data_IF_969922596071
#
_entry.id   IF_969922596071
#
_cell.length_a   1.000
_cell.length_b   1.000
_cell.length_c   1.000
_cell.angle_alpha   90.00
_cell.angle_beta   90.00
_cell.angle_gamma   90.00
#
_symmetry.space_group_name_H-M   'P 1'
#
loop_
_entity.id
_entity.type
_entity.pdbx_description
1 polymer ?
#
# COMPACT_ATOMS: atom_id res chain seq x y z
N UNK A 1 2.42 -30.01 -1.60
CA UNK A 1 2.71 -29.28 -0.88
C UNK A 1 3.18 -27.71 -1.25
N UNK A 2 4.39 -27.30 -1.59
CA UNK A 2 4.61 -26.08 -2.26
C UNK A 2 3.58 -25.47 -3.54
N UNK A 3 3.28 -26.17 -4.59
CA UNK A 3 2.19 -25.63 -4.96
C UNK A 3 0.85 -24.77 -4.73
N UNK A 4 0.40 -25.87 -3.47
CA UNK A 4 -0.72 -26.02 -2.93
C UNK A 4 -0.31 -24.53 -2.10
N UNK A 5 0.34 -24.32 -1.31
CA UNK A 5 0.66 -23.18 -0.11
C UNK A 5 0.69 -21.85 -1.49
N UNK A 6 1.45 -22.06 -2.60
CA UNK A 6 1.74 -21.24 -3.84
C UNK A 6 -0.17 -20.51 -4.16
N UNK A 7 -0.38 -21.27 -4.38
CA UNK A 7 -2.66 -21.41 -4.84
C UNK A 7 -3.13 -20.83 -3.71
N UNK A 8 -2.73 -20.66 -2.33
CA UNK A 8 -3.69 -20.11 -1.36
C UNK A 8 -3.11 -18.85 -1.04
N UNK A 9 -1.83 -18.70 -1.21
CA UNK A 9 -1.06 -17.45 -0.80
C UNK A 9 -1.72 -16.02 -1.96
N UNK A 10 -2.08 -16.72 -3.30
CA UNK A 10 -2.67 -16.21 -3.96
C UNK A 10 -3.91 -15.72 -4.04
N UNK A 11 -4.50 -16.75 -3.54
CA UNK A 11 -6.12 -16.66 -3.38
C UNK A 11 -6.59 -15.50 -2.36
N UNK A 12 -5.67 -15.54 -1.09
CA UNK A 12 -5.29 -14.45 0.42
C UNK A 12 -5.56 -13.10 -0.14
N UNK A 13 -4.35 -13.01 -1.25
CA UNK A 13 -3.90 -11.45 -1.19
C UNK A 13 -5.16 -11.01 -2.53
N UNK A 14 -5.75 -11.98 -3.25
CA UNK A 14 -6.58 -11.85 -4.50
C UNK A 14 -7.72 -11.23 -3.57
N UNK A 15 -8.18 -11.66 -3.00
CA UNK A 15 -9.43 -11.78 -1.83
C UNK A 15 -9.08 -10.57 -0.99
N UNK A 16 -8.29 -10.15 -0.89
CA UNK A 16 -8.40 -8.88 0.23
C UNK A 16 -7.83 -7.35 -0.64
N UNK A 17 -7.31 -7.84 -1.90
CA UNK A 17 -7.53 -6.89 -3.16
C UNK A 17 -9.00 -5.80 -3.10
N UNK A 18 -8.65 -4.77 -2.98
CA UNK A 18 -10.00 -3.76 -2.77
C UNK A 18 -9.84 -2.76 -4.45
N UNK A 19 -11.13 -2.79 -4.86
CA UNK A 19 -11.37 -2.13 -6.02
C UNK A 19 -10.47 -0.35 -6.01
N UNK A 20 -10.18 0.29 -4.88
CA UNK A 20 -9.36 1.14 -4.57
C UNK A 20 -8.14 0.99 -5.16
N UNK A 21 -7.05 -0.05 -5.31
CA UNK A 21 -5.70 -0.19 -6.18
C UNK A 21 -5.32 -0.43 -4.25
N UNK A 22 -5.41 -0.97 -3.35
CA UNK A 22 -4.73 -1.51 -1.97
C UNK A 22 -5.47 -2.88 -1.67
N UNK A 23 -4.38 -2.93 -0.48
CA UNK A 23 -5.50 -4.65 -0.32
C UNK A 23 -5.14 -4.16 1.74
N UNK A 24 -6.40 -5.14 1.62
CA UNK A 24 -6.50 -5.10 2.78
C UNK A 24 -5.86 -5.99 4.16
N UNK A 25 -5.20 -5.46 4.91
CA UNK A 25 -4.32 -6.73 5.76
C UNK A 25 -4.74 -7.96 6.34
N UNK A 26 -6.04 -7.80 6.59
CA UNK A 26 -6.86 -8.83 7.15
C UNK A 26 -8.52 -9.08 6.95
N UNK A 27 -9.01 -9.71 6.20
CA UNK A 27 -10.43 -9.49 6.34
C UNK A 27 -11.23 -9.64 7.64
N UNK A 28 -11.69 -8.16 7.68
CA UNK A 28 -12.53 -8.31 9.18
C UNK A 28 -12.02 -7.57 10.05
N UNK A 29 -10.62 -7.39 10.20
CA UNK A 29 -10.03 -6.87 11.30
C UNK A 29 -9.27 -5.53 11.07
N UNK A 30 -8.96 -5.22 9.55
CA UNK A 30 -7.82 -4.17 9.09
C UNK A 30 -8.54 -3.66 7.45
N UNK A 31 -9.91 -3.27 8.14
CA UNK A 31 -10.45 -2.44 6.35
C UNK A 31 -9.75 -1.87 5.96
N UNK A 32 -8.59 -1.33 5.74
CA UNK A 32 -7.92 0.20 4.96
C UNK A 32 -6.33 -0.32 4.72
N UNK A 33 -5.86 0.54 4.22
CA UNK A 33 -4.51 0.29 3.59
C UNK A 33 -3.30 0.40 4.81
N UNK A 34 -2.58 0.16 5.08
CA UNK A 34 -1.55 -0.16 5.88
C UNK A 34 0.19 0.15 5.04
N UNK A 35 0.97 1.09 5.91
CA UNK A 35 2.37 1.31 5.14
C UNK A 35 3.26 0.47 5.08
N UNK A 36 3.63 -0.65 6.23
CA UNK A 36 4.37 -1.18 5.44
C UNK A 36 4.03 -2.65 5.30
N UNK A 37 2.17 -3.09 5.50
CA UNK A 37 1.73 -4.21 4.92
C UNK A 37 1.77 -4.17 3.76
N UNK A 38 1.22 -3.09 3.00
CA UNK A 38 1.27 -2.75 1.84
C UNK A 38 2.54 -2.80 0.91
N UNK A 39 3.41 -2.78 1.69
CA UNK A 39 4.98 -2.78 1.20
C UNK A 39 5.09 -4.53 0.96
N UNK A 40 4.60 -5.58 2.09
CA UNK A 40 5.31 -6.67 1.87
C UNK A 40 4.00 -7.22 0.97
N UNK A 41 3.26 -7.10 0.85
CA UNK A 41 1.89 -7.31 -0.38
C UNK A 41 2.42 -6.98 -1.43
N UNK A 42 2.88 -5.74 -2.05
CA UNK A 42 3.69 -5.74 -2.68
C UNK A 42 4.31 -6.17 -3.65
N UNK A 43 5.30 -6.88 -2.46
CA UNK A 43 6.22 -7.81 -2.69
C UNK A 43 5.68 -9.50 -3.40
N UNK A 44 4.81 -9.65 -2.36
CA UNK A 44 3.68 -10.57 -2.92
C UNK A 44 3.21 -10.35 -4.36
N UNK A 45 2.50 -9.45 -4.55
CA UNK A 45 2.34 -9.47 -6.11
C UNK A 45 3.20 -9.51 -7.02
N UNK A 46 4.76 -8.62 -6.63
CA UNK A 46 5.35 -8.73 -7.51
C UNK A 46 5.26 -10.50 -8.49
N UNK A 47 5.67 -11.37 -7.29
CA UNK A 47 5.82 -12.68 -7.98
C UNK A 47 4.61 -13.39 -9.03
N UNK A 48 3.44 -12.75 -9.15
CA UNK A 48 2.81 -12.88 -10.33
C UNK A 48 1.95 -12.00 -10.45
N UNK A 49 2.02 -10.91 -10.36
CA UNK A 49 0.77 -9.69 -10.80
C UNK A 49 1.76 -8.44 -10.48
N UNK A 50 2.99 -8.22 -11.40
CA UNK A 50 3.14 -7.02 -11.21
C UNK A 50 2.51 -5.48 -11.21
N UNK A 51 1.68 -5.55 -12.32
CA UNK A 51 0.68 -4.27 -12.15
C UNK A 51 0.01 -3.75 -11.11
N UNK A 52 -0.59 -5.61 -10.04
CA UNK A 52 -1.11 -5.10 -8.90
C UNK A 52 -0.23 -4.64 -8.19
N UNK A 53 1.13 -4.99 -8.04
CA UNK A 53 2.23 -4.68 -7.05
C UNK A 53 2.24 -3.49 -7.40
N UNK A 54 2.42 -2.34 -8.46
CA UNK A 54 2.82 -1.64 -8.54
C UNK A 54 1.50 -0.62 -8.10
N UNK A 55 0.36 -1.13 -8.54
CA UNK A 55 -0.74 -0.48 -7.81
C UNK A 55 -0.73 -0.11 -6.53
N UNK A 56 -0.48 -0.87 -5.92
CA UNK A 56 -0.50 -1.30 -4.43
C UNK A 56 0.42 -0.28 -3.77
N UNK A 57 2.00 0.29 -4.37
CA UNK A 57 2.58 0.88 -3.85
C UNK A 57 2.09 2.40 -4.26
N UNK A 58 1.87 2.60 -5.41
CA UNK A 58 1.69 4.22 -6.21
C UNK A 58 0.06 4.32 -5.88
N UNK A 59 -0.91 3.72 -4.82
CA UNK A 59 -2.08 4.01 -3.88
C UNK A 59 -1.38 4.34 -2.80
N UNK A 60 -0.70 3.88 -1.94
CA UNK A 60 0.44 4.14 -0.82
C UNK A 60 0.95 5.65 -0.85
N UNK A 61 1.80 5.39 -1.73
CA UNK A 61 2.09 6.81 -1.85
C UNK A 61 1.69 7.93 -2.51
N UNK A 62 0.47 7.97 -3.34
CA UNK A 62 -0.63 8.92 -3.53
C UNK A 62 -0.79 9.20 -1.92
N UNK A 63 -1.00 9.02 -0.82
CA UNK A 63 -1.68 9.41 0.14
C UNK A 63 -0.04 10.16 1.08
N UNK A 64 0.90 10.43 0.30
CA UNK A 64 1.85 11.41 0.79
C UNK A 64 1.15 12.68 0.77
N UNK A 65 1.72 13.10 2.33
CA UNK A 65 1.51 14.65 2.66
C UNK A 65 2.47 15.54 1.92
N UNK A 66 2.22 16.64 1.86
CA UNK A 66 2.88 17.61 1.07
C UNK A 66 4.26 18.02 1.98
N UNK A 67 4.63 17.42 2.46
CA UNK A 67 5.91 17.62 3.63
C UNK A 67 6.88 16.08 3.49
N UNK A 68 6.24 15.23 2.54
CA UNK A 68 6.74 14.08 2.26
C UNK A 68 6.82 12.88 3.34
N UNK A 69 5.68 13.09 4.28
CA UNK A 69 5.59 12.32 5.32
C UNK A 69 4.31 11.65 4.66
N UNK A 70 4.99 10.05 4.40
CA UNK A 70 3.73 8.46 4.44
C UNK A 70 2.89 8.35 5.97
N UNK A 71 1.73 8.61 5.56
CA UNK A 71 1.27 7.87 6.85
C UNK A 71 1.34 6.20 7.21
N UNK A 72 0.84 5.69 8.27
CA UNK A 72 0.45 4.48 8.51
C UNK A 72 -0.52 4.00 8.15
N UNK A 73 -1.58 4.61 7.88
CA UNK A 73 -2.99 4.01 7.68
C UNK A 73 -3.50 5.19 6.79
N UNK A 74 -4.11 4.58 5.63
CA UNK A 74 -4.88 5.68 4.39
C UNK A 74 -6.49 5.05 3.99
N UNK A 75 -7.12 5.77 4.97
CA UNK A 75 -8.77 5.78 5.01
C UNK A 75 -9.01 5.76 3.70
N UNK A 76 -9.34 4.89 2.72
CA UNK A 76 -9.77 4.79 1.32
C UNK A 76 -11.49 5.07 1.21
N UNK A 77 -12.01 4.51 2.11
CA UNK A 77 -13.77 4.47 2.54
C UNK A 77 -14.06 4.89 3.69
N UNK A 78 -15.11 5.21 3.68
CA UNK A 78 -15.81 5.34 5.15
C UNK A 78 -15.93 3.73 5.90
N UNK A 79 -15.32 3.43 6.81
CA UNK A 79 -15.83 2.13 7.96
C UNK A 79 -15.89 2.39 9.00
N UNK A 80 -16.28 2.05 10.02
CA UNK A 80 -16.52 1.81 11.66
C UNK A 80 -16.02 0.95 12.35
N UNK A 81 -15.56 -0.25 11.74
CA UNK A 81 -15.26 -1.74 12.03
C UNK A 81 -14.01 -1.66 12.95
N UNK A 82 -13.25 -0.37 12.44
CA UNK A 82 -11.67 0.05 13.17
C UNK A 82 -11.42 1.19 13.86
N UNK A 83 -10.99 0.85 15.19
CA UNK A 83 -10.91 2.50 16.34
C UNK A 83 -9.38 2.16 16.31
N UNK A 84 -8.75 3.05 16.39
CA UNK A 84 -8.99 5.01 16.16
C UNK A 84 -9.04 4.83 14.36
N UNK A 85 -10.13 5.71 14.55
CA UNK A 85 -10.66 5.56 12.73
C UNK A 85 -10.47 7.12 12.17
N UNK A 86 -10.36 7.54 11.07
CA UNK A 86 -10.03 9.09 10.65
C UNK A 86 -10.58 9.98 11.33
N UNK A 87 -12.07 10.07 11.58
CA UNK A 87 -12.89 11.60 12.49
C UNK A 87 -11.99 11.39 13.89
N UNK A 88 -11.49 10.01 14.51
CA UNK A 88 -10.32 10.72 15.62
C UNK A 88 -9.03 11.19 15.43
N UNK A 89 -8.38 10.95 14.52
CA UNK A 89 -6.94 10.80 13.90
C UNK A 89 -7.09 12.48 13.24
N UNK A 90 -8.37 12.67 12.77
CA UNK A 90 -8.30 14.43 11.96
C UNK A 90 -7.15 15.07 11.26
N UNK A 91 -6.53 13.74 10.25
CA UNK A 91 -5.20 14.45 9.96
C UNK A 91 -5.88 15.26 8.64
N UNK A 92 -6.52 15.96 8.47
CA UNK A 92 -6.66 16.92 7.76
C UNK A 92 -6.93 18.55 8.44
N UNK A 93 -6.35 18.28 9.69
CA UNK A 93 -6.52 19.66 10.59
C UNK A 93 -5.10 19.85 10.05
N UNK A 94 -4.31 19.60 9.66
CA UNK A 94 -2.68 20.02 9.32
C UNK A 94 -2.38 20.23 7.65
N UNK A 95 -1.79 21.25 8.20
CA UNK A 95 -2.46 21.63 6.06
C UNK A 95 -1.62 21.64 5.31
N UNK A 96 -0.51 20.59 5.41
CA UNK A 96 0.20 19.88 4.60
C UNK A 96 -0.32 18.15 4.37
N UNK A 97 -0.97 17.87 5.45
CA UNK A 97 -1.78 16.39 4.97
C UNK A 97 -2.45 16.56 3.81
N UNK A 98 -2.36 14.96 3.52
CA UNK A 98 -2.96 15.10 2.36
C UNK A 98 -4.36 15.53 1.98
N UNK A 99 -4.74 15.67 0.73
CA UNK A 99 -5.92 16.70 0.06
C UNK A 99 -6.76 15.54 -0.85
N UNK A 100 -6.25 14.07 -1.04
CA UNK A 100 -7.18 13.58 -1.68
C UNK A 100 -7.77 12.41 -0.73
N UNK A 101 -6.88 12.04 0.66
CA UNK A 101 -6.76 10.75 1.19
C UNK A 101 -6.80 11.61 2.79
N UNK A 102 -8.16 10.99 4.02
CA UNK A 102 -7.77 10.85 4.45
C UNK A 102 -6.44 10.16 5.30
N UNK A 103 -6.11 10.47 6.70
CA UNK A 103 -4.94 9.44 7.06
C UNK A 103 -4.57 9.37 8.68
N UNK A 104 -3.79 8.62 8.88
CA UNK A 104 -3.32 8.96 10.75
C UNK A 104 -2.47 10.11 10.13
N UNK A 105 -1.80 10.46 11.35
CA UNK A 105 -0.98 11.46 11.55
C UNK A 105 0.11 11.09 12.04
N UNK A 106 0.43 9.93 12.20
CA UNK A 106 1.80 8.62 12.55
C UNK A 106 2.07 8.13 11.60
N UNK A 107 3.28 7.96 11.84
CA UNK A 107 4.04 6.74 10.37
C UNK A 107 4.07 5.27 10.87
N UNK A 108 5.08 4.33 10.11
CA UNK A 108 5.22 3.18 10.08
C UNK A 108 6.78 2.91 9.64
N UNK A 109 7.80 2.39 10.03
CA UNK A 109 9.00 1.97 9.75
C UNK A 109 9.03 2.02 7.72
N UNK A 110 9.62 2.51 7.60
CA UNK A 110 10.61 3.31 6.36
C UNK A 110 10.75 2.33 5.13
N UNK A 111 10.00 0.99 4.99
CA UNK A 111 10.47 -0.22 4.22
C UNK A 111 10.39 -0.23 2.86
N UNK A 112 9.34 1.04 2.05
CA UNK A 112 9.27 1.10 0.83
C UNK A 112 10.57 1.06 -0.29
N UNK A 113 11.46 1.93 0.19
CA UNK A 113 12.83 1.47 -0.94
C UNK A 113 13.44 0.17 -0.75
N UNK A 114 13.11 -0.62 -0.09
CA UNK A 114 13.28 -2.00 0.47
C UNK A 114 12.44 -2.61 -0.65
N UNK A 115 11.03 -2.46 -0.27
CA UNK A 115 9.94 -2.96 -1.21
C UNK A 115 10.53 -2.63 -2.54
N UNK A 116 10.39 -1.71 -2.93
CA UNK A 116 10.38 -1.27 -4.46
C UNK A 116 12.20 -1.87 -4.97
N UNK A 117 13.01 -1.73 -4.41
CA UNK A 117 14.02 -2.92 -4.46
C UNK A 117 14.15 -4.08 -4.95
N UNK A 118 12.88 -4.89 -3.88
CA UNK A 118 12.81 -6.47 -4.56
C UNK A 118 11.69 -6.39 -5.14
N UNK A 119 10.71 -5.69 -5.37
CA UNK A 119 9.94 -5.29 -6.84
C UNK A 119 10.30 -5.72 -7.86
N UNK A 120 11.72 -4.33 -7.82
CA UNK A 120 12.84 -4.60 -9.15
C UNK A 120 13.66 -5.68 -9.44
N UNK A 121 14.26 -6.55 -8.14
CA UNK A 121 14.43 -7.73 -8.28
C UNK A 121 13.73 -8.65 -9.10
N UNK A 122 12.06 -9.03 -8.59
CA UNK A 122 11.47 -9.95 -8.74
C UNK A 122 11.00 -9.69 -10.46
N UNK A 123 10.85 -8.49 -10.88
CA UNK A 123 10.14 -8.07 -12.47
C UNK A 123 10.52 -8.65 -13.17
N UNK A 124 9.81 -9.02 -14.46
CA UNK A 124 10.80 -9.82 -15.35
C UNK A 124 11.22 -8.46 -16.44
N UNK A 125 10.26 -7.21 -16.31
CA UNK A 125 10.85 -6.21 -16.98
C UNK A 125 11.10 -5.09 -16.32
N UNK A 126 12.74 -5.15 -16.73
CA UNK A 126 13.61 -3.92 -15.67
C UNK A 126 13.04 -2.76 -16.00
N UNK A 127 13.08 -2.47 -17.36
CA UNK A 127 12.94 -1.08 -17.98
C UNK A 127 11.62 -0.11 -17.10
N UNK A 128 10.85 -0.63 -17.44
CA UNK A 128 9.10 -0.30 -17.07
C UNK A 128 8.87 -0.41 -16.05
N UNK A 129 9.97 -1.24 -14.90
CA UNK A 129 9.50 -1.14 -13.18
C UNK A 129 10.83 0.16 -12.71
N UNK A 130 11.96 -0.08 -13.64
CA UNK A 130 12.18 1.36 -13.05
C UNK A 130 11.79 2.51 -13.66
N UNK A 131 11.06 2.29 -14.96
CA UNK A 131 10.14 4.50 -15.22
C UNK A 131 9.34 3.99 -13.74
N UNK A 132 8.27 2.71 -13.69
CA UNK A 132 7.53 3.13 -12.46
C UNK A 132 7.91 3.39 -11.19
N UNK A 133 9.13 2.90 -10.36
CA UNK A 133 9.94 3.66 -9.69
C UNK A 133 10.63 5.12 -9.88
N UNK A 134 10.82 5.46 -11.06
CA UNK A 134 10.76 6.81 -11.15
C UNK A 134 10.14 7.72 -10.86
N UNK A 135 8.94 7.13 -11.92
CA UNK A 135 7.45 8.43 -11.84
C UNK A 135 7.20 8.65 -10.22
N UNK A 136 7.52 7.62 -8.92
CA UNK A 136 6.81 7.66 -7.98
C UNK A 136 7.46 8.46 -6.64
N UNK A 137 8.76 8.33 -7.43
CA UNK A 137 10.45 8.99 -6.36
C UNK A 137 10.02 10.49 -6.32
N UNK A 138 10.03 11.17 -7.54
CA UNK A 138 10.62 12.10 -8.32
C UNK A 138 9.46 13.17 -8.08
N UNK A 139 8.01 12.79 -7.39
CA UNK A 139 7.02 13.46 -7.45
C UNK A 139 7.37 15.26 -6.62
#
# INVERSE_FOLDING_TARGET
MKKELYKKAIAILDANFQEGGFTIPSAGLYPFQWKWDSGFIAIGFAHYDVEKAKTEMRTLLDAQWENGFIPHIVFHTENDSYFPGADFHQSELHPLSSKKYRSTGMTQPPVSGFVLQEMYGIAEDKDDMLHFIKEEIDK
#
